data_IF_479068105028
#
_entry.id   IF_479068105028
#
_cell.length_a   1.000
_cell.length_b   1.000
_cell.length_c   1.000
_cell.angle_alpha   90.00
_cell.angle_beta   90.00
_cell.angle_gamma   90.00
#
_symmetry.space_group_name_H-M   'P 1'
#
loop_
_entity.id
_entity.type
_entity.pdbx_description
1 polymer ?
#
# COMPACT_ATOMS: atom_id res chain seq x y z
N UNK A 1 -2.69 7.17 11.13
CA UNK A 1 -2.96 5.98 10.78
C UNK A 1 -1.48 5.41 11.36
N UNK A 2 -1.78 4.00 12.17
CA UNK A 2 -0.34 3.49 12.60
C UNK A 2 0.98 2.98 11.38
N UNK A 3 1.89 2.88 11.40
CA UNK A 3 2.79 2.05 10.38
C UNK A 3 2.31 0.69 10.20
N UNK A 4 2.57 -0.29 9.31
CA UNK A 4 2.33 -1.31 9.36
C UNK A 4 3.32 -2.22 10.47
N UNK A 5 4.31 -2.12 10.82
CA UNK A 5 5.58 -2.45 11.77
C UNK A 5 5.09 -2.29 12.58
N UNK A 6 4.22 -1.28 13.29
CA UNK A 6 3.62 -0.79 14.51
C UNK A 6 2.58 -1.42 15.07
N UNK A 7 1.50 -1.95 13.84
CA UNK A 7 0.30 -2.56 13.87
C UNK A 7 0.89 -3.89 13.75
N UNK A 8 1.69 -4.48 13.22
CA UNK A 8 2.25 -5.97 13.67
C UNK A 8 2.82 -6.06 14.79
N UNK A 9 3.41 -5.42 15.20
CA UNK A 9 3.95 -5.50 16.91
C UNK A 9 2.94 -5.64 17.76
N UNK A 10 2.17 -4.94 17.63
CA UNK A 10 0.37 -4.51 18.26
C UNK A 10 0.36 -6.16 18.27
N UNK A 11 -0.34 -6.50 17.28
CA UNK A 11 -0.63 -7.85 16.97
C UNK A 11 -0.63 -8.91 17.21
N UNK A 12 1.26 -8.91 17.60
CA UNK A 12 2.21 -9.92 17.74
C UNK A 12 2.15 -10.09 19.51
N UNK A 13 2.34 -9.20 19.99
CA UNK A 13 2.17 -8.78 21.31
C UNK A 13 0.79 -9.36 21.91
N UNK A 14 -0.64 -8.86 21.51
CA UNK A 14 -1.40 -9.62 21.48
C UNK A 14 -1.60 -10.78 21.64
N UNK A 15 -1.07 -11.45 20.39
CA UNK A 15 -1.64 -12.97 20.38
C UNK A 15 -0.46 -13.79 21.07
N UNK A 16 1.11 -13.51 21.12
CA UNK A 16 1.36 -13.77 22.29
C UNK A 16 1.00 -14.20 23.90
N UNK A 17 0.14 -12.98 24.06
CA UNK A 17 -0.38 -13.20 25.16
C UNK A 17 -1.69 -13.85 25.56
N UNK A 18 -2.55 -14.23 24.46
CA UNK A 18 -4.35 -14.74 24.64
C UNK A 18 -3.86 -16.34 24.02
N UNK A 19 -2.84 -16.76 23.38
CA UNK A 19 -2.76 -18.04 22.49
C UNK A 19 -1.92 -19.19 22.82
N UNK A 20 -2.65 -20.33 23.12
CA UNK A 20 -2.04 -21.24 24.31
C UNK A 20 -0.80 -22.21 23.02
N UNK A 21 -0.87 -21.86 21.79
CA UNK A 21 0.14 -22.71 21.09
C UNK A 21 1.16 -21.18 19.97
N UNK A 22 1.79 -21.76 20.15
CA UNK A 22 3.52 -20.80 19.36
C UNK A 22 3.25 -20.75 17.91
N UNK A 23 3.62 -19.57 17.15
CA UNK A 23 3.73 -19.28 16.19
C UNK A 23 5.15 -19.99 15.97
N UNK A 24 5.50 -20.42 15.12
CA UNK A 24 6.70 -21.02 14.71
C UNK A 24 7.81 -19.35 14.56
N UNK A 25 9.08 -19.66 15.53
CA UNK A 25 9.59 -18.04 15.14
C UNK A 25 10.20 -17.57 14.14
N UNK A 26 10.52 -18.33 12.69
CA UNK A 26 10.94 -17.87 11.93
C UNK A 26 9.65 -17.56 10.61
N UNK A 27 8.47 -17.61 10.89
CA UNK A 27 7.40 -16.92 10.32
C UNK A 27 6.96 -15.67 10.89
N UNK A 28 7.31 -15.41 12.63
CA UNK A 28 7.33 -14.02 12.86
C UNK A 28 8.21 -12.81 12.52
N UNK A 29 9.21 -13.51 12.23
CA UNK A 29 10.57 -13.00 11.91
C UNK A 29 10.43 -12.30 10.55
N UNK A 30 9.91 -13.35 9.62
CA UNK A 30 9.63 -12.98 8.26
C UNK A 30 8.78 -11.96 8.38
N UNK A 31 7.16 -11.93 8.76
CA UNK A 31 6.29 -11.17 9.07
C UNK A 31 7.03 -9.91 9.17
N UNK A 32 8.04 -9.75 10.18
CA UNK A 32 8.67 -8.14 10.68
C UNK A 32 9.68 -7.60 9.69
N UNK A 33 10.26 -8.42 8.95
CA UNK A 33 10.94 -7.97 7.71
C UNK A 33 10.19 -7.24 6.94
N UNK A 34 9.07 -8.18 6.52
CA UNK A 34 8.49 -7.11 5.51
C UNK A 34 7.33 -6.31 5.94
N UNK A 35 7.20 -6.30 7.16
CA UNK A 35 6.68 -5.03 7.59
C UNK A 35 7.33 -3.73 7.67
N UNK A 36 8.52 -4.01 7.67
CA UNK A 36 9.78 -2.90 8.01
C UNK A 36 9.77 -2.19 6.59
N UNK A 37 10.04 -3.80 5.51
CA UNK A 37 10.22 -3.69 3.82
C UNK A 37 8.80 -2.72 3.55
N UNK A 38 7.96 -2.66 3.96
CA UNK A 38 6.48 -1.83 3.82
C UNK A 38 6.58 -0.33 4.25
N UNK A 39 7.32 -0.07 5.87
CA UNK A 39 7.43 1.03 6.35
C UNK A 39 8.43 1.86 5.61
N UNK A 40 9.43 1.32 5.15
CA UNK A 40 10.83 1.83 4.33
C UNK A 40 9.99 2.42 3.11
N UNK A 41 8.92 1.17 2.38
CA UNK A 41 8.83 1.55 0.56
C UNK A 41 7.77 3.05 0.86
N UNK A 42 6.90 2.60 1.98
CA UNK A 42 6.16 4.33 2.36
C UNK A 42 6.64 5.45 2.40
N UNK A 43 8.40 5.24 3.38
CA UNK A 43 9.11 6.66 3.64
C UNK A 43 9.40 6.75 2.15
N UNK A 44 9.88 6.03 1.37
CA UNK A 44 10.59 6.40 0.15
C UNK A 44 9.52 7.23 -1.01
N UNK A 45 8.51 6.20 -0.66
CA UNK A 45 7.36 6.96 -1.24
C UNK A 45 7.13 8.49 -0.81
N UNK A 46 7.24 8.84 0.09
CA UNK A 46 6.91 10.08 0.62
C UNK A 46 7.96 10.90 0.45
N UNK A 47 9.31 10.51 0.47
CA UNK A 47 10.50 11.30 0.36
C UNK A 47 10.20 11.93 -1.86
N UNK A 48 10.27 11.01 -2.28
CA UNK A 48 9.21 11.38 -3.47
C UNK A 48 8.67 12.19 -3.63
N UNK A 49 7.62 12.28 -3.26
CA UNK A 49 6.52 12.64 -3.79
C UNK A 49 6.75 14.54 -3.26
N UNK A 50 7.47 14.39 -2.09
CA UNK A 50 7.86 16.13 -1.52
C UNK A 50 9.22 16.20 -2.25
N UNK A 51 10.02 15.47 -3.03
CA UNK A 51 10.90 15.63 -3.77
C UNK A 51 10.42 16.50 -5.30
N UNK A 52 9.48 15.65 -5.82
CA UNK A 52 8.66 15.54 -7.02
C UNK A 52 7.88 17.49 -6.74
N UNK A 53 7.03 17.67 -5.72
CA UNK A 53 6.72 18.41 -5.58
C UNK A 53 7.65 19.86 -5.01
N UNK A 54 9.05 19.65 -4.59
CA UNK A 54 9.78 20.43 -4.66
C UNK A 54 10.35 21.11 -6.02
N UNK A 55 10.89 20.47 -6.84
CA UNK A 55 10.73 20.23 -7.92
C UNK A 55 9.77 20.95 -9.53
N UNK A 56 8.34 20.87 -8.82
CA UNK A 56 7.58 20.78 -9.23
C UNK A 56 6.86 22.68 -8.80
N UNK A 57 7.63 23.32 -7.98
CA UNK A 57 7.55 24.58 -7.37
C UNK A 57 9.28 25.35 -7.71
N UNK A 58 9.70 24.23 -8.38
CA UNK A 58 10.97 24.99 -8.49
C UNK A 58 10.82 25.96 -10.64
N UNK A 59 10.08 25.14 -10.99
CA UNK A 59 9.51 24.95 -12.59
C UNK A 59 8.48 26.09 -12.43
N UNK A 60 7.86 26.43 -11.42
CA UNK A 60 6.72 27.53 -11.29
C UNK A 60 7.73 28.65 -11.05
N UNK A 61 8.61 28.68 -10.55
CA UNK A 61 9.75 29.98 -10.55
C UNK A 61 10.35 30.38 -11.29
N UNK A 62 11.13 28.89 -12.30
CA UNK A 62 11.83 29.69 -13.10
C UNK A 62 11.19 29.92 -14.46
N UNK A 63 9.74 29.72 -14.55
CA UNK A 63 8.90 30.52 -15.69
C UNK A 63 8.49 31.73 -15.14
N UNK A 64 8.15 32.54 -13.96
CA UNK A 64 8.05 33.07 -13.82
C UNK A 64 9.52 34.32 -14.12
N UNK A 65 10.59 33.79 -13.66
CA UNK A 65 12.01 34.07 -14.19
C UNK A 65 12.09 34.48 -15.83
N UNK A 66 11.91 33.64 -16.27
CA UNK A 66 11.66 33.60 -17.67
C UNK A 66 11.08 34.95 -18.28
N UNK A 67 9.44 35.11 -17.88
CA UNK A 67 8.61 36.00 -18.12
C UNK A 67 8.97 37.74 -17.67
N UNK A 68 9.84 37.33 -17.13
CA UNK A 68 10.30 38.35 -16.17
C UNK A 68 11.90 38.90 -17.28
N UNK A 69 12.56 38.31 -17.79
CA UNK A 69 13.52 38.21 -18.76
C UNK A 69 12.75 39.10 -20.04
N UNK A 70 12.27 37.96 -20.22
CA UNK A 70 11.05 38.57 -21.74
C UNK A 70 10.81 40.59 -21.52
N UNK A 71 10.31 40.64 -20.46
CA UNK A 71 9.75 41.61 -20.30
C UNK A 71 11.12 42.69 -20.19
N UNK A 72 12.30 42.69 -19.37
CA UNK A 72 13.31 43.57 -19.17
C UNK A 72 14.29 43.93 -20.27
N UNK A 73 14.23 42.39 -21.18
CA UNK A 73 15.20 42.39 -22.26
C UNK A 73 14.55 42.50 -23.89
N UNK A 74 13.31 42.46 -23.90
CA UNK A 74 12.72 42.36 -25.28
C UNK A 74 12.68 41.06 -26.15
N UNK A 75 13.54 40.34 -25.86
CA UNK A 75 14.09 39.30 -26.07
C UNK A 75 13.02 37.81 -26.49
N UNK A 76 12.50 36.69 -27.27
CA UNK A 76 11.69 36.10 -27.24
C UNK A 76 12.36 34.95 -26.84
N UNK A 77 11.73 34.19 -25.63
CA UNK A 77 11.58 33.30 -25.01
C UNK A 77 10.98 32.24 -24.80
N UNK A 78 9.96 32.34 -26.24
CA UNK A 78 8.96 31.37 -26.41
C UNK A 78 9.10 30.07 -26.77
N UNK A 79 10.31 29.79 -27.20
CA UNK A 79 10.89 28.06 -27.07
C UNK A 79 11.08 27.52 -25.55
N UNK A 80 11.98 28.20 -24.97
CA UNK A 80 12.26 28.20 -23.54
C UNK A 80 11.24 28.27 -22.59
N UNK A 81 10.29 28.69 -22.54
CA UNK A 81 9.08 28.60 -21.76
C UNK A 81 8.12 27.05 -22.15
N UNK A 82 8.05 27.21 -23.52
CA UNK A 82 7.42 25.80 -23.94
C UNK A 82 7.80 24.70 -23.26
N UNK A 83 9.61 24.71 -22.86
CA UNK A 83 10.36 23.52 -23.05
C UNK A 83 10.34 23.52 -21.30
N UNK A 84 10.08 24.32 -20.65
CA UNK A 84 10.21 24.61 -18.95
C UNK A 84 8.53 24.10 -18.59
N UNK A 85 7.52 24.57 -19.53
CA UNK A 85 6.18 24.20 -19.56
C UNK A 85 5.90 22.24 -19.43
N UNK A 86 6.45 22.16 -20.55
CA UNK A 86 6.61 20.32 -21.08
C UNK A 86 7.55 19.99 -19.93
N UNK A 87 8.48 20.54 -19.21
CA UNK A 87 9.23 19.31 -18.19
C UNK A 87 8.34 19.43 -16.60
N UNK A 88 7.92 20.40 -16.30
CA UNK A 88 6.69 20.72 -15.35
C UNK A 88 5.36 19.76 -15.43
N UNK A 89 4.95 19.60 -16.50
CA UNK A 89 4.33 18.86 -17.07
C UNK A 89 4.51 17.02 -16.55
N UNK A 90 5.87 16.76 -17.04
CA UNK A 90 6.54 15.58 -16.70
C UNK A 90 6.49 15.44 -15.29
N UNK A 91 6.92 16.20 -14.93
CA UNK A 91 7.21 16.50 -12.99
C UNK A 91 6.22 16.23 -12.52
N UNK A 92 4.82 16.40 -12.79
CA UNK A 92 3.59 16.43 -11.76
C UNK A 92 2.88 14.94 -12.83
N UNK A 93 3.07 14.29 -13.39
CA UNK A 93 2.68 13.03 -14.55
C UNK A 93 3.59 12.43 -13.14
N UNK A 94 5.01 12.71 -13.13
CA UNK A 94 5.53 11.87 -12.53
C UNK A 94 5.09 11.76 -10.54
N UNK A 95 4.66 12.73 -10.32
CA UNK A 95 4.48 12.85 -8.53
C UNK A 95 2.84 12.08 -8.56
N UNK A 96 1.73 11.76 -9.45
CA UNK A 96 0.72 11.24 -9.52
C UNK A 96 0.75 9.89 -9.71
N UNK A 97 1.99 9.27 -10.19
CA UNK A 97 2.47 7.92 -10.60
C UNK A 97 3.07 7.28 -9.33
N UNK A 98 3.49 8.15 -8.30
CA UNK A 98 4.24 8.03 -7.42
C UNK A 98 3.82 8.26 -5.50
N UNK A 99 2.51 8.64 -6.25
CA UNK A 99 1.47 8.85 -4.69
C UNK A 99 1.18 7.40 -4.07
N UNK A 100 1.06 6.91 -3.38
CA UNK A 100 1.19 5.58 -2.70
C UNK A 100 -0.37 5.36 -2.55
N UNK A 101 -0.67 4.26 -3.17
CA UNK A 101 -2.04 3.93 -3.69
C UNK A 101 -2.59 3.75 -1.92
N UNK A 102 -3.52 4.60 -2.39
CA UNK A 102 -4.55 4.40 -0.97
C UNK A 102 -4.98 2.93 -0.37
N UNK A 103 -4.82 2.70 0.66
CA UNK A 103 -5.61 1.47 1.12
C UNK A 103 -6.63 1.41 0.44
N UNK A 104 -7.30 0.04 -0.22
CA UNK A 104 -8.55 0.80 -0.13
C UNK A 104 -9.08 0.77 1.03
N UNK A 105 -10.36 0.96 1.00
CA UNK A 105 -11.04 1.01 2.75
C UNK A 105 -11.03 -0.12 2.64
N UNK A 106 -10.55 -0.69 4.33
CA UNK A 106 -10.79 -2.29 4.85
C UNK A 106 -12.22 -2.36 4.17
N UNK A 107 -12.72 -3.60 4.02
CA UNK A 107 -14.12 -4.28 3.97
C UNK A 107 -14.38 -4.15 4.96
N UNK A 108 -15.65 -3.95 6.04
CA UNK A 108 -15.77 -4.17 6.93
C UNK A 108 -15.90 -5.86 7.77
N UNK A 109 -15.52 -6.35 8.35
CA UNK A 109 -15.14 -7.28 9.23
C UNK A 109 -16.48 -8.15 9.49
N UNK A 110 -17.45 -8.62 8.99
CA UNK A 110 -18.61 -9.12 9.71
C UNK A 110 -18.16 -9.60 11.33
N UNK A 111 -19.14 -9.13 11.88
CA UNK A 111 -19.16 -9.32 13.41
C UNK A 111 -19.29 -10.45 13.84
N UNK A 112 -18.42 -11.12 14.86
CA UNK A 112 -18.65 -12.55 14.94
C UNK A 112 -20.25 -12.84 15.77
N UNK A 113 -20.62 -13.74 15.10
CA UNK A 113 -22.21 -14.05 15.36
C UNK A 113 -22.06 -15.04 16.99
N UNK A 114 -22.26 -13.65 18.52
CA UNK A 114 -22.29 -14.31 19.36
C UNK A 114 -23.93 -14.73 19.49
N UNK A 115 -24.23 -16.46 19.81
CA UNK A 115 -25.48 -16.65 19.68
C UNK A 115 -25.76 -18.21 20.02
N UNK A 116 -25.19 -18.54 20.79
CA UNK A 116 -26.34 -19.61 21.92
C UNK A 116 -26.30 -21.27 21.29
N UNK A 117 -25.42 -21.61 22.27
CA UNK A 117 -25.88 -23.44 22.53
C UNK A 117 -27.07 -23.28 23.06
N UNK A 118 -27.66 -24.23 22.24
CA UNK A 118 -28.86 -25.37 22.83
C UNK A 118 -30.19 -25.65 22.15
N UNK A 119 -30.91 -26.91 21.84
CA UNK A 119 -31.15 -27.98 21.69
C UNK A 119 -31.43 -28.66 20.90
N UNK A 120 -31.27 -29.85 21.17
CA UNK A 120 -31.01 -31.10 20.19
C UNK A 120 -32.18 -31.42 19.17
N UNK A 121 -32.14 -32.03 17.63
CA UNK A 121 -33.19 -33.03 17.46
C UNK A 121 -31.86 -34.01 16.70
N UNK A 122 -32.56 -35.48 17.11
CA UNK A 122 -32.21 -36.36 16.43
C UNK A 122 -32.11 -37.08 15.03
N UNK A 123 -31.20 -37.99 14.99
CA UNK A 123 -31.48 -39.48 13.98
C UNK A 123 -31.06 -38.66 12.28
N UNK A 124 -30.18 -39.58 12.22
CA UNK A 124 -30.17 -40.89 11.26
C UNK A 124 -29.72 -40.88 9.47
N UNK A 125 -29.06 -41.35 9.46
CA UNK A 125 -28.28 -41.80 7.78
C UNK A 125 -28.65 -41.80 7.10
N UNK A 126 -27.89 -41.07 5.39
CA UNK A 126 -28.18 -41.14 4.58
C UNK A 126 -26.71 -41.58 3.91
N UNK A 127 -26.42 -42.48 3.40
CA UNK A 127 -25.53 -43.01 2.57
C UNK A 127 -25.64 -42.48 1.62
N UNK A 128 -24.88 -41.89 0.64
CA UNK A 128 -24.31 -42.15 -0.88
C UNK A 128 -23.57 -42.28 -1.35
N UNK A 129 -22.42 -43.25 -1.82
CA UNK A 129 -21.49 -43.37 -2.61
C UNK A 129 -20.61 -42.57 -4.03
N UNK A 130 -19.49 -42.50 -3.46
CA UNK A 130 -18.91 -42.61 -4.59
C UNK A 130 -16.90 -42.23 -3.88
N UNK A 131 -16.61 -43.26 -4.19
CA UNK A 131 -15.01 -43.11 -3.91
C UNK A 131 -14.09 -42.99 -5.02
N UNK A 132 -13.21 -42.36 -5.58
CA UNK A 132 -12.25 -42.15 -6.57
C UNK A 132 -11.36 -43.11 -6.31
N UNK A 133 -10.93 -43.93 -7.14
CA UNK A 133 -9.83 -44.95 -7.27
C UNK A 133 -8.70 -44.34 -7.83
N UNK A 134 -7.35 -44.42 -7.12
CA UNK A 134 -6.46 -44.17 -7.66
C UNK A 134 -5.84 -44.64 -9.25
N UNK A 135 -5.21 -44.04 -10.13
CA UNK A 135 -4.29 -44.92 -10.97
C UNK A 135 -3.27 -45.78 -11.01
N UNK A 136 -3.36 -47.28 -11.62
CA UNK A 136 -2.23 -48.03 -11.42
C UNK A 136 -0.97 -47.79 -11.82
N UNK A 137 -0.05 -47.82 -11.20
CA UNK A 137 1.11 -47.15 -11.84
C UNK A 137 1.94 -48.67 -12.54
N UNK A 138 2.78 -48.26 -13.79
CA UNK A 138 3.18 -49.47 -14.58
C UNK A 138 4.72 -48.87 -13.96
#
# INVERSE_FOLDING_TARGET
MLSPLTLWRWLRAEHEATHPFPVPRFILDILEILMTVQDDINALATGIATDVKTLGDGFTTLHAKIADLEKQHGIDLTELKNDAAALHNVAQGLATAIAPASPAPAEPTPAPVAGTLAAGVTTGPAADTTTPTPPAAS
#
